data_IF_824452597526
#
_entry.id   IF_824452597526
#
_cell.length_a   1.000
_cell.length_b   1.000
_cell.length_c   1.000
_cell.angle_alpha   90.00
_cell.angle_beta   90.00
_cell.angle_gamma   90.00
#
_symmetry.space_group_name_H-M   'P 1'
#
loop_
_entity.id
_entity.type
_entity.pdbx_description
1 polymer ?
#
# COMPACT_ATOMS: atom_id res chain seq x y z
N UNK A 1 10.78 12.51 -8.29
CA UNK A 1 11.72 13.26 -7.09
C UNK A 1 12.89 12.18 -6.97
N UNK A 2 12.85 11.11 -7.18
CA UNK A 2 14.01 9.83 -5.85
C UNK A 2 15.25 9.75 -7.40
N UNK A 3 14.64 9.98 -8.63
CA UNK A 3 15.58 10.06 -10.11
C UNK A 3 16.15 11.52 -9.86
N UNK A 4 15.79 12.87 -9.14
CA UNK A 4 16.34 14.31 -9.83
C UNK A 4 17.29 14.49 -8.58
N UNK A 5 17.46 14.08 -7.34
CA UNK A 5 17.92 14.62 -6.47
C UNK A 5 18.24 13.41 -5.20
N UNK A 6 19.48 12.14 -5.47
CA UNK A 6 19.56 10.95 -4.67
C UNK A 6 20.04 11.59 -3.24
N UNK A 7 20.65 12.96 -3.42
CA UNK A 7 21.47 13.27 -2.06
C UNK A 7 20.42 13.83 -0.97
N UNK A 8 19.09 13.86 -1.07
CA UNK A 8 18.57 14.34 -0.18
C UNK A 8 17.77 12.95 -0.17
N UNK A 9 17.76 12.03 -0.12
CA UNK A 9 17.32 10.98 -0.18
C UNK A 9 17.79 10.16 1.03
N UNK A 10 17.18 9.23 2.13
CA UNK A 10 17.77 8.99 3.37
C UNK A 10 18.34 7.96 2.56
N UNK A 11 19.98 7.13 3.39
CA UNK A 11 20.72 6.17 2.45
C UNK A 11 19.75 4.91 2.99
N UNK A 12 18.63 4.49 4.06
CA UNK A 12 18.35 3.57 4.26
C UNK A 12 16.83 3.36 3.24
N UNK A 13 16.39 4.32 2.72
CA UNK A 13 15.53 4.88 1.81
C UNK A 13 14.42 3.57 1.41
N UNK A 14 15.27 2.85 0.51
CA UNK A 14 14.98 1.43 -0.19
C UNK A 14 14.60 0.17 0.68
N UNK A 15 15.15 0.33 2.17
CA UNK A 15 14.84 -0.37 3.29
C UNK A 15 13.69 -0.41 4.00
N UNK A 16 13.34 1.21 3.90
CA UNK A 16 12.21 1.55 4.89
C UNK A 16 10.42 2.05 4.34
N UNK A 17 10.89 2.31 3.08
CA UNK A 17 10.23 2.71 2.55
C UNK A 17 8.42 1.80 2.39
N UNK A 18 8.95 0.59 2.32
CA UNK A 18 7.23 0.08 2.62
C UNK A 18 6.89 0.21 3.73
N UNK A 19 7.59 0.04 4.87
CA UNK A 19 7.07 0.19 6.55
C UNK A 19 6.70 2.07 6.60
N UNK A 20 7.17 2.76 6.10
CA UNK A 20 6.28 4.04 6.18
C UNK A 20 5.07 4.16 5.29
N UNK A 21 5.35 3.72 3.90
CA UNK A 21 4.15 3.80 3.34
C UNK A 21 3.11 3.14 4.45
N UNK A 22 3.41 2.24 5.09
CA UNK A 22 2.11 1.55 5.77
C UNK A 22 1.36 2.29 6.66
N UNK A 23 2.61 2.79 6.98
CA UNK A 23 2.31 3.44 8.57
C UNK A 23 1.51 4.83 8.29
N UNK A 24 1.85 5.58 7.07
CA UNK A 24 1.22 6.62 6.29
C UNK A 24 -0.01 6.02 5.97
N UNK A 25 -0.45 4.96 4.90
CA UNK A 25 -1.81 4.65 4.74
C UNK A 25 -2.70 4.47 6.60
N UNK A 26 -1.83 3.90 7.34
CA UNK A 26 -2.85 3.33 8.62
C UNK A 26 -3.00 4.70 9.37
N UNK A 27 -2.39 5.53 9.18
CA UNK A 27 -2.43 7.14 9.66
C UNK A 27 -3.70 7.64 8.70
N UNK A 28 -3.50 7.68 7.40
CA UNK A 28 -4.90 8.43 6.83
C UNK A 28 -6.18 7.41 7.27
N UNK A 29 -6.02 6.15 6.80
CA UNK A 29 -7.51 5.31 7.00
C UNK A 29 -8.05 5.50 8.45
N UNK A 30 -6.99 5.86 9.53
CA UNK A 30 -7.53 5.22 10.88
C UNK A 30 -7.85 7.20 11.48
N UNK A 31 -7.85 7.94 10.19
CA UNK A 31 -8.14 9.25 10.81
C UNK A 31 -9.18 9.49 10.19
N UNK A 32 -9.72 9.44 9.44
CA UNK A 32 -10.52 10.12 8.20
C UNK A 32 -11.96 8.48 8.26
N UNK A 33 -13.13 8.58 8.96
CA UNK A 33 -14.20 7.69 8.83
C UNK A 33 -14.68 6.78 7.49
N UNK A 34 -14.86 7.73 6.66
CA UNK A 34 -15.26 7.65 5.11
C UNK A 34 -14.11 7.05 4.68
N UNK A 35 -12.93 7.35 4.66
CA UNK A 35 -12.02 6.57 4.50
C UNK A 35 -11.58 5.11 4.62
N UNK A 36 -11.88 4.82 5.89
CA UNK A 36 -12.22 3.08 6.67
C UNK A 36 -13.09 2.42 5.97
N UNK A 37 -13.99 3.29 5.96
CA UNK A 37 -15.67 2.99 5.05
C UNK A 37 -15.21 2.22 4.01
N UNK A 38 -14.95 3.19 3.07
CA UNK A 38 -14.90 2.26 1.85
C UNK A 38 -13.43 1.22 1.37
N UNK A 39 -12.15 1.48 2.68
CA UNK A 39 -11.46 0.43 2.62
C UNK A 39 -12.11 -0.67 2.52
N UNK A 40 -12.96 -0.62 3.70
CA UNK A 40 -13.81 -1.99 4.20
C UNK A 40 -14.84 -2.81 3.58
N UNK A 41 -15.49 -1.49 2.26
CA UNK A 41 -16.48 -2.53 1.41
C UNK A 41 -15.71 -2.93 0.31
N UNK A 42 -14.27 -2.65 0.69
CA UNK A 42 -13.64 -3.80 -0.69
C UNK A 42 -12.91 -5.10 -0.34
N UNK A 43 -13.94 -5.63 1.00
CA UNK A 43 -13.58 -7.09 1.20
C UNK A 43 -14.04 -7.79 0.39
N UNK A 44 -13.11 -8.90 0.16
CA UNK A 44 -13.56 -9.58 -0.83
C UNK A 44 -12.77 -9.63 -2.44
N UNK A 45 -12.49 -8.36 -2.30
CA UNK A 45 -11.88 -8.08 -3.15
C UNK A 45 -10.36 -7.77 -3.10
N UNK A 46 -9.16 -8.08 -4.45
CA UNK A 46 -8.27 -7.62 -4.96
C UNK A 46 -7.82 -5.89 -5.35
N UNK A 47 -7.29 -5.73 -4.46
CA UNK A 47 -6.68 -4.04 -4.90
C UNK A 47 -5.49 -3.98 -5.67
N UNK A 48 -5.67 -3.67 -6.50
CA UNK A 48 -4.64 -3.59 -7.90
C UNK A 48 -4.68 -1.69 -8.00
N UNK A 49 -3.24 -1.33 -7.73
CA UNK A 49 -2.66 0.00 -8.28
C UNK A 49 -2.61 0.32 -9.71
N UNK A 50 -3.26 1.13 -10.53
CA UNK A 50 -3.91 1.46 -11.44
C UNK A 50 -2.96 1.31 -12.86
N UNK A 51 -1.53 2.19 -11.90
CA UNK A 51 -0.81 2.70 -12.87
C UNK A 51 0.21 1.92 -13.81
N UNK A 52 0.28 2.59 -14.98
CA UNK A 52 0.40 1.37 -16.43
C UNK A 52 2.09 1.67 -16.36
N UNK A 53 2.55 2.45 -15.52
CA UNK A 53 4.00 2.83 -15.15
C UNK A 53 5.04 2.55 -14.34
N UNK A 54 4.03 2.21 -12.83
CA UNK A 54 4.27 2.14 -11.03
C UNK A 54 4.67 0.60 -11.64
N UNK A 55 6.00 0.27 -11.15
CA UNK A 55 5.93 -1.81 -11.46
C UNK A 55 6.44 -1.93 -9.99
N UNK A 56 6.84 -0.73 -8.80
CA UNK A 56 6.61 -1.28 -7.42
C UNK A 56 5.43 -1.00 -6.91
N UNK A 57 4.93 0.10 -6.78
CA UNK A 57 3.81 0.43 -5.81
C UNK A 57 2.48 0.07 -6.98
N UNK A 58 2.40 -0.16 -8.24
CA UNK A 58 1.47 -0.29 -9.35
C UNK A 58 1.48 -2.04 -9.43
N UNK A 59 0.35 -2.00 -10.65
CA UNK A 59 0.26 -2.93 -11.23
C UNK A 59 0.69 -3.56 -12.47
N UNK A 60 1.64 -2.16 -12.97
CA UNK A 60 1.95 -1.86 -14.51
C UNK A 60 1.27 -1.96 -15.74
N UNK A 61 1.35 -2.72 -16.97
CA UNK A 61 0.54 -1.89 -17.85
C UNK A 61 0.13 -3.25 -18.20
N UNK A 62 0.61 -4.24 -17.69
CA UNK A 62 0.06 -5.73 -18.44
C UNK A 62 0.08 -6.71 -17.35
N UNK A 63 0.27 -6.11 -15.75
CA UNK A 63 0.16 -7.00 -14.65
C UNK A 63 1.39 -6.92 -13.90
N UNK A 64 2.73 -6.78 -14.78
CA UNK A 64 4.01 -7.02 -14.30
C UNK A 64 4.16 -6.26 -13.11
N UNK A 65 3.63 -5.19 -12.55
CA UNK A 65 4.28 -4.48 -11.41
C UNK A 65 4.08 -5.25 -10.01
N UNK A 66 4.38 -5.32 -9.18
CA UNK A 66 4.83 -5.72 -7.77
C UNK A 66 3.34 -5.16 -6.96
N UNK A 67 2.30 -4.32 -7.32
CA UNK A 67 1.17 -3.70 -6.69
C UNK A 67 1.03 -3.33 -4.64
N UNK A 68 2.40 -3.02 -4.37
CA UNK A 68 2.74 -3.11 -3.00
C UNK A 68 1.84 -2.06 -2.41
N UNK A 69 1.16 -1.29 -2.88
CA UNK A 69 0.51 -0.46 -2.71
C UNK A 69 -1.10 -1.08 -2.30
N UNK A 70 -1.39 -1.35 -3.33
CA UNK A 70 -2.66 -2.84 -2.86
C UNK A 70 -2.68 -3.57 -1.85
N UNK A 71 -1.43 -4.24 -1.95
CA UNK A 71 -1.00 -5.30 -0.97
C UNK A 71 -1.31 -4.44 0.36
N UNK A 72 -0.92 -3.37 1.10
CA UNK A 72 -0.37 -2.60 1.94
C UNK A 72 -1.76 -2.05 2.10
N UNK A 73 -2.89 -2.09 1.30
CA UNK A 73 -4.16 -1.82 1.72
C UNK A 73 -4.96 -3.08 2.09
N UNK A 74 -4.52 -4.04 1.33
CA UNK A 74 -5.41 -4.96 1.77
C UNK A 74 -5.27 -5.80 3.22
N UNK A 75 -3.90 -5.75 3.34
CA UNK A 75 -3.01 -5.90 4.74
C UNK A 75 -3.86 -5.20 5.90
N UNK A 76 -3.85 -3.75 5.76
CA UNK A 76 -4.69 -2.80 6.52
C UNK A 76 -5.88 -3.44 6.72
N UNK A 77 -6.76 -3.39 5.54
CA UNK A 77 -7.83 -3.93 5.79
C UNK A 77 -8.14 -4.87 6.42
N UNK A 78 -7.53 -5.94 6.77
CA UNK A 78 -7.75 -7.10 7.45
C UNK A 78 -7.56 -6.98 9.00
N UNK A 79 -6.76 -5.91 9.14
CA UNK A 79 -6.13 -5.88 10.33
C UNK A 79 -7.01 -4.62 10.99
N UNK A 80 -8.43 -4.03 10.10
CA UNK A 80 -9.24 -3.12 10.58
C UNK A 80 -10.36 -4.34 10.99
N UNK A 81 -10.93 -5.20 9.86
CA UNK A 81 -11.86 -6.62 10.13
C UNK A 81 -11.71 -7.09 11.53
N UNK A 82 -10.47 -7.43 12.25
CA UNK A 82 -9.81 -8.22 13.10
C UNK A 82 -9.66 -9.81 12.44
N UNK A 83 -9.66 -9.82 11.51
CA UNK A 83 -9.15 -11.08 10.74
C UNK A 83 -7.55 -11.12 11.01
N UNK A 84 -7.41 -11.71 12.18
CA UNK A 84 -6.19 -12.61 12.21
C UNK A 84 -5.33 -13.83 11.14
N UNK A 85 -4.22 -13.53 10.99
CA UNK A 85 -4.15 -14.59 9.58
C UNK A 85 -4.31 -15.71 10.29
N UNK A 86 -5.30 -16.44 9.50
CA UNK A 86 -5.47 -17.90 10.09
C UNK A 86 -4.38 -18.99 9.28
N UNK A 87 -3.64 -18.85 10.69
CA UNK A 87 -1.96 -19.82 10.28
C UNK A 87 -2.98 -21.60 10.28
N UNK A 88 -2.35 -21.46 8.47
CA UNK A 88 -2.11 -23.00 7.62
C UNK A 88 -1.14 -23.28 7.55
#
# INVERSE_FOLDING_TARGET
MQRQQPDLVRSDWESVKIEVMYRALKCKFSIYPHLNSMLLSTAGSVLVEASPHDLFWGGGRDGEGLNYLGRLLMQLRSEFLGESPTSS
#
